data_IF_264325840544
#
_entry.id   IF_264325840544
#
_cell.length_a   1.000
_cell.length_b   1.000
_cell.length_c   1.000
_cell.angle_alpha   90.00
_cell.angle_beta   90.00
_cell.angle_gamma   90.00
#
_symmetry.space_group_name_H-M   'P 1'
#
loop_
_entity.id
_entity.type
_entity.pdbx_description
1 polymer ?
#
# COMPACT_ATOMS: atom_id res chain seq x y z
N UNK A 1 3.90 -11.64 26.27
CA UNK A 1 4.23 -10.09 26.09
C UNK A 1 4.85 -10.41 24.60
N UNK A 2 4.17 -9.44 23.80
CA UNK A 2 4.48 -9.92 22.24
C UNK A 2 6.10 -9.38 21.96
N UNK A 3 6.86 -10.33 21.43
CA UNK A 3 8.26 -10.45 20.95
C UNK A 3 8.65 -9.32 19.97
N UNK A 4 9.78 -8.54 19.67
CA UNK A 4 10.81 -8.18 18.50
C UNK A 4 10.15 -8.92 17.12
N UNK A 5 10.04 -10.22 17.32
CA UNK A 5 9.83 -11.23 16.29
C UNK A 5 8.20 -10.96 15.82
N UNK A 6 7.45 -10.90 16.37
CA UNK A 6 6.03 -10.65 16.42
C UNK A 6 5.55 -9.53 16.20
N UNK A 7 5.93 -8.05 16.16
CA UNK A 7 5.92 -6.77 16.17
C UNK A 7 6.46 -6.83 14.76
N UNK A 8 7.59 -7.38 13.95
CA UNK A 8 7.97 -7.35 12.78
C UNK A 8 7.22 -7.87 11.87
N UNK A 9 6.60 -8.85 12.08
CA UNK A 9 5.33 -9.89 11.52
C UNK A 9 4.31 -9.27 11.25
N UNK A 10 3.57 -8.53 12.21
CA UNK A 10 2.51 -8.11 12.26
C UNK A 10 2.57 -6.56 11.12
N UNK A 11 3.63 -5.61 11.63
CA UNK A 11 4.05 -4.67 10.85
C UNK A 11 4.07 -5.14 9.25
N UNK A 12 4.86 -6.27 9.00
CA UNK A 12 4.70 -6.67 7.50
C UNK A 12 3.29 -7.23 7.06
N UNK A 13 2.73 -7.57 7.69
CA UNK A 13 0.89 -8.28 7.05
C UNK A 13 0.30 -6.95 7.19
N UNK A 14 0.22 -5.80 8.28
CA UNK A 14 -0.13 -4.91 7.94
C UNK A 14 0.24 -3.81 6.97
N UNK A 15 1.44 -4.15 6.67
CA UNK A 15 1.82 -3.49 5.13
C UNK A 15 1.46 -4.10 4.14
N UNK A 16 1.37 -4.87 4.11
CA UNK A 16 1.09 -5.92 3.14
C UNK A 16 -0.51 -5.47 2.31
N UNK A 17 -1.40 -5.90 3.49
CA UNK A 17 -2.90 -5.55 3.78
C UNK A 17 -3.06 -3.87 3.01
N UNK A 18 -2.26 -3.23 3.73
CA UNK A 18 -2.88 -2.10 3.05
C UNK A 18 -2.31 -1.56 1.75
N UNK A 19 -0.90 -2.26 1.54
CA UNK A 19 -0.30 -2.11 -0.40
C UNK A 19 -1.52 -3.01 -1.40
N UNK A 20 -2.05 -4.09 -0.90
CA UNK A 20 -3.50 -4.52 -1.45
C UNK A 20 -4.61 -3.79 -1.76
N UNK A 21 -4.92 -3.14 -0.30
CA UNK A 21 -6.53 -2.31 -0.54
C UNK A 21 -6.40 -1.19 -1.20
N UNK A 22 -4.71 -0.45 -1.54
CA UNK A 22 -4.71 0.81 -2.36
C UNK A 22 -4.59 0.02 -3.75
N UNK A 23 -3.96 -0.99 -4.33
CA UNK A 23 -3.95 -1.31 -5.46
C UNK A 23 -5.29 -2.07 -5.94
N UNK A 24 -6.22 -2.56 -5.16
CA UNK A 24 -7.85 -2.55 -5.33
C UNK A 24 -8.19 -1.39 -6.02
N UNK A 25 -8.38 -0.21 -4.87
CA UNK A 25 -9.01 1.09 -5.34
C UNK A 25 -8.15 1.69 -6.39
N UNK A 26 -7.05 1.67 -6.34
CA UNK A 26 -6.36 2.47 -7.88
C UNK A 26 -6.72 1.57 -8.92
N UNK A 27 -6.85 0.28 -8.94
CA UNK A 27 -7.60 -0.48 -10.46
C UNK A 27 -9.12 -0.07 -10.24
N UNK A 28 -10.00 0.61 -9.52
CA UNK A 28 -11.56 1.02 -9.48
C UNK A 28 -11.41 2.62 -9.56
N UNK A 29 -10.04 3.51 -9.48
CA UNK A 29 -10.32 4.30 -9.36
C UNK A 29 -10.15 5.21 -11.00
N UNK A 30 -11.29 6.05 -11.32
CA UNK A 30 -11.91 6.52 -12.34
C UNK A 30 -11.24 7.75 -12.82
N UNK A 31 -11.20 8.67 -11.89
CA UNK A 31 -10.44 10.13 -11.88
C UNK A 31 -8.73 10.08 -11.83
N UNK A 32 -8.19 10.36 -12.61
CA UNK A 32 -6.85 10.57 -12.92
C UNK A 32 -6.08 11.28 -11.40
N UNK A 33 -7.24 12.54 -10.51
CA UNK A 33 -6.51 12.61 -9.59
C UNK A 33 -6.85 11.48 -8.18
N UNK A 34 -7.77 10.92 -7.72
CA UNK A 34 -7.68 10.21 -7.29
C UNK A 34 -7.08 8.59 -7.28
N UNK A 35 -6.21 8.19 -8.52
CA UNK A 35 -5.46 7.74 -8.99
C UNK A 35 -4.36 8.10 -8.46
N UNK A 36 -3.77 9.29 -8.70
CA UNK A 36 -2.21 9.91 -8.40
C UNK A 36 -2.21 10.05 -6.80
N UNK A 37 -3.04 10.45 -5.92
CA UNK A 37 -3.53 10.46 -4.65
C UNK A 37 -3.03 9.24 -3.94
N UNK A 38 -3.76 8.31 -4.56
CA UNK A 38 -3.58 6.90 -3.97
C UNK A 38 -2.06 6.06 -4.61
N UNK A 39 -1.83 6.42 -5.95
CA UNK A 39 -0.04 5.97 -6.08
C UNK A 39 0.96 6.91 -4.97
N UNK A 40 0.81 8.11 -4.70
CA UNK A 40 1.60 8.46 -3.88
C UNK A 40 1.64 7.99 -2.18
N UNK A 41 -0.27 7.41 -1.81
CA UNK A 41 -0.25 6.84 -0.80
C UNK A 41 0.37 5.66 -0.45
N UNK A 42 0.70 4.70 -2.08
CA UNK A 42 1.60 3.44 -2.12
C UNK A 42 2.77 3.72 -2.25
N UNK A 43 3.78 5.03 -2.93
CA UNK A 43 4.63 5.40 -2.59
C UNK A 43 5.34 5.54 -1.26
N UNK A 44 4.34 6.05 -0.35
CA UNK A 44 4.29 6.18 0.75
C UNK A 44 4.74 5.04 1.88
N UNK A 45 4.01 4.23 1.79
CA UNK A 45 4.06 2.77 2.11
C UNK A 45 5.00 1.70 2.21
N UNK A 46 5.21 1.81 0.65
CA UNK A 46 6.37 1.42 -0.06
C UNK A 46 6.98 2.26 -1.08
N UNK A 47 8.28 2.76 -0.74
CA UNK A 47 8.92 3.35 -2.10
C UNK A 47 9.59 2.73 -3.53
N UNK A 48 9.89 1.52 -3.18
CA UNK A 48 10.01 0.42 -4.45
C UNK A 48 9.06 -0.46 -4.96
N UNK A 49 7.90 0.13 -4.60
CA UNK A 49 6.23 -0.48 -4.62
C UNK A 49 5.90 -0.60 -6.51
N UNK A 50 5.89 -1.90 -6.98
CA UNK A 50 5.43 -1.19 -8.63
C UNK A 50 4.36 -0.97 -8.36
N UNK A 51 3.79 0.44 -9.16
CA UNK A 51 2.67 0.93 -9.39
C UNK A 51 2.10 1.07 -10.93
N UNK A 52 1.18 0.62 -11.58
CA UNK A 52 1.01 0.82 -12.92
C UNK A 52 0.29 2.28 -13.13
N UNK A 53 1.45 2.98 -14.51
CA UNK A 53 0.99 4.27 -14.64
C UNK A 53 0.04 4.85 -15.80
N UNK A 54 -0.96 3.50 -15.44
CA UNK A 54 -2.01 3.40 -16.69
C UNK A 54 -2.70 5.01 -16.69
#
# INVERSE_FOLDING_TARGET
>A
MRTESDRKRIRRQTRKRKLCYLRERLAQATSLAERQQLIAKIRRVSPTAPVPEG
#
